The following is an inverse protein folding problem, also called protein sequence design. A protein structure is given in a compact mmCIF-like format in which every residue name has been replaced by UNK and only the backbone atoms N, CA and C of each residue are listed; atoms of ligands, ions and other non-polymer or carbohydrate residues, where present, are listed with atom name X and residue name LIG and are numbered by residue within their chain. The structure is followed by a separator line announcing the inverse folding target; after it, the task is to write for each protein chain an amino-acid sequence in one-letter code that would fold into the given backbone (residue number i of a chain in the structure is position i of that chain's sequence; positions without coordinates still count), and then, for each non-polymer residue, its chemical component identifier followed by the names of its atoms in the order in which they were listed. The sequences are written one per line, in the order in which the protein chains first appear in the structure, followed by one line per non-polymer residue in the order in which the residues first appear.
data_IF_992611597897
#
_entry.id   IF_992611597897
#
_cell.length_a   1.000
_cell.length_b   1.000
_cell.length_c   1.000
_cell.angle_alpha   90.00
_cell.angle_beta   90.00
_cell.angle_gamma   90.00
#
_symmetry.space_group_name_H-M   'P 1'
#
loop_
_entity.id
_entity.type
_entity.pdbx_description
1 polymer ?
#
# COMPACT_ATOMS: atom_id res chain seq x y z
N UNK A 1 0.02 9.85 -3.18
CA UNK A 1 -1.83 9.11 -2.73
C UNK A 1 -2.50 9.80 -4.08
N UNK A 2 -3.70 9.04 -4.63
CA UNK A 2 -4.41 8.99 -6.01
C UNK A 2 -5.94 8.84 -5.89
N UNK A 3 -6.28 9.55 -6.16
CA UNK A 3 -7.88 10.06 -5.98
C UNK A 3 -8.51 8.91 -5.65
N UNK A 4 -8.14 7.74 -6.43
CA UNK A 4 -9.02 6.89 -5.73
C UNK A 4 -8.00 5.48 -6.64
N UNK A 5 -8.25 3.98 -6.29
CA UNK A 5 -7.85 2.83 -6.72
C UNK A 5 -7.58 2.55 -8.09
N UNK A 6 -8.58 3.40 -8.82
CA UNK A 6 -8.53 2.94 -10.56
C UNK A 6 -7.63 4.33 -11.06
N UNK A 7 -7.36 5.19 -10.63
CA UNK A 7 -6.41 6.03 -10.93
C UNK A 7 -5.24 5.36 -10.78
N UNK A 8 -3.67 5.51 -11.84
CA UNK A 8 -2.70 5.09 -11.76
C UNK A 8 -2.02 5.96 -12.45
N UNK A 9 -1.80 7.19 -12.66
CA UNK A 9 -1.11 8.51 -12.96
C UNK A 9 -1.55 9.58 -12.29
N UNK A 10 -0.90 10.32 -12.07
CA UNK A 10 -1.17 12.00 -11.93
C UNK A 10 -1.63 11.73 -10.15
N UNK A 11 -0.65 11.01 -9.52
CA UNK A 11 -0.43 10.59 -8.37
C UNK A 11 -0.16 12.03 -7.36
N UNK A 12 -0.47 12.62 -6.31
CA UNK A 12 0.23 13.47 -5.62
C UNK A 12 1.03 13.14 -4.63
N UNK A 13 2.51 13.80 -4.52
CA UNK A 13 3.33 13.36 -3.32
C UNK A 13 2.64 13.29 -1.50
N UNK A 14 2.72 12.54 -0.72
CA UNK A 14 2.21 13.18 0.62
C UNK A 14 3.27 12.05 1.31
N UNK A 15 3.76 12.92 2.79
CA UNK A 15 4.62 12.08 3.43
C UNK A 15 3.26 11.29 5.00
N UNK A 16 4.51 10.11 4.89
CA UNK A 16 3.33 8.90 5.69
C UNK A 16 3.30 10.10 7.25
N UNK A 17 3.96 10.88 7.70
CA UNK A 17 3.61 11.60 9.30
C UNK A 17 2.04 12.45 8.83
N UNK A 18 2.26 12.94 7.55
CA UNK A 18 0.80 13.94 6.93
C UNK A 18 -0.51 12.79 6.70
N UNK A 19 -0.24 11.85 6.28
CA UNK A 19 -1.26 11.17 5.30
C UNK A 19 -1.41 10.22 7.07
N UNK A 20 -1.20 9.85 8.13
CA UNK A 20 -1.59 9.64 9.57
C UNK A 20 -2.22 10.95 9.96
N UNK A 21 -1.75 12.02 9.91
CA UNK A 21 -2.69 13.15 10.92
C UNK A 21 -4.19 12.97 10.28
N UNK A 22 -3.93 13.16 8.61
CA UNK A 22 -5.28 12.86 8.13
C UNK A 22 -6.31 12.16 8.44
N UNK A 23 -5.75 10.58 8.97
CA UNK A 23 -6.59 9.76 9.29
C UNK A 23 -6.83 9.84 10.60
N UNK A 24 -6.24 10.18 11.56
CA UNK A 24 -6.12 10.96 13.23
C UNK A 24 -7.80 11.75 13.16
N UNK A 25 -7.53 12.82 12.59
CA UNK A 25 -8.12 14.36 12.30
C UNK A 25 -9.44 13.49 11.81
N UNK A 26 -9.74 12.13 10.99
CA UNK A 26 -10.94 11.88 10.19
C UNK A 26 -11.11 12.42 8.76
N UNK A 27 -10.15 12.79 8.44
CA UNK A 27 -10.73 13.45 6.62
C UNK A 27 -11.34 12.44 5.97
N UNK A 28 -11.42 10.85 6.21
CA UNK A 28 -12.17 9.83 4.91
C UNK A 28 -12.84 9.57 6.10
N UNK A 29 -13.42 9.62 7.44
CA UNK A 29 -14.30 9.07 8.11
C UNK A 29 -15.73 8.96 7.61
N UNK A 30 -16.37 10.21 7.30
CA UNK A 30 -17.59 10.22 6.38
C UNK A 30 -18.13 9.10 5.87
N UNK A 31 -17.08 9.25 5.02
CA UNK A 31 -16.91 8.49 3.54
C UNK A 31 -16.75 7.15 3.86
N UNK A 32 -15.97 6.51 4.79
CA UNK A 32 -15.71 5.53 5.25
C UNK A 32 -16.94 5.04 6.36
N UNK A 33 -17.51 5.58 6.93
CA UNK A 33 -18.92 5.26 7.47
C UNK A 33 -20.10 5.12 6.26
N UNK A 34 -20.10 5.97 5.19
CA UNK A 34 -21.02 5.26 4.06
C UNK A 34 -20.73 3.86 3.65
N UNK A 35 -19.79 4.08 3.09
CA UNK A 35 -18.99 2.58 2.56
C UNK A 35 -19.56 1.56 3.80
N UNK A 36 -19.21 1.85 4.68
CA UNK A 36 -19.62 0.37 5.84
C UNK A 36 -21.17 0.17 5.93
N UNK A 37 -21.92 1.08 6.12
CA UNK A 37 -23.50 1.25 6.00
C UNK A 37 -23.79 0.37 4.68
N UNK A 38 -23.38 0.31 3.68
CA UNK A 38 -24.22 0.14 2.53
C UNK A 38 -24.39 -1.44 2.45
N UNK A 39 -25.53 -1.97 2.77
CA UNK A 39 -26.01 -3.39 3.13
C UNK A 39 -25.28 -3.96 1.97
N UNK A 40 -25.63 -2.86 0.56
CA UNK A 40 -25.35 -4.10 -1.05
C UNK A 40 -23.74 -3.98 -0.97
N UNK A 41 -23.28 -5.63 -1.55
CA UNK A 41 -21.76 -6.05 -1.53
C UNK A 41 -21.61 -5.66 -2.82
N UNK A 42 -22.26 -5.07 -3.85
CA UNK A 42 -21.75 -4.71 -4.97
C UNK A 42 -21.05 -3.39 -4.71
N UNK A 43 -22.66 -2.64 -4.49
CA UNK A 43 -22.31 -1.25 -4.18
C UNK A 43 -21.37 -0.81 -3.49
N UNK A 44 -20.83 -1.32 -2.20
CA UNK A 44 -20.08 -0.98 -1.03
C UNK A 44 -18.96 -1.40 -2.26
N UNK A 45 -18.68 -2.38 -2.85
CA UNK A 45 -17.58 -2.62 -3.61
C UNK A 45 -16.78 -1.25 -4.73
N UNK A 46 -17.91 -0.72 -5.07
CA UNK A 46 -17.75 0.04 -6.00
C UNK A 46 -17.86 1.60 -5.32
N UNK A 47 -18.17 1.91 -4.51
CA UNK A 47 -18.23 2.89 -3.33
C UNK A 47 -16.55 3.18 -2.98
N UNK A 48 -15.88 1.70 -2.26
CA UNK A 48 -14.58 1.43 -1.93
C UNK A 48 -13.75 2.46 -2.80
N UNK A 49 -14.01 1.63 -4.05
CA UNK A 49 -13.13 1.60 -5.67
C UNK A 49 -13.25 3.09 -5.89
N UNK A 50 -14.44 3.85 -5.93
CA UNK A 50 -14.25 5.41 -6.17
C UNK A 50 -14.10 6.60 -5.61
N UNK A 51 -14.33 6.35 -4.10
CA UNK A 51 -14.24 7.56 -3.17
C UNK A 51 -13.24 7.98 -2.54
N UNK A 52 -12.79 6.69 -2.07
CA UNK A 52 -11.06 6.54 -1.28
C UNK A 52 -10.32 7.01 -1.55
N UNK A 53 -9.14 7.52 -1.25
CA UNK A 53 -7.81 7.80 -1.94
C UNK A 53 -6.89 6.20 -1.87
N UNK A 54 -6.33 6.48 -3.09
CA UNK A 54 -5.73 5.17 -2.05
C UNK A 54 -4.02 6.06 -2.53
N UNK A 55 -3.28 5.00 -1.41
CA UNK A 55 -1.95 5.85 -0.99
C UNK A 55 -0.53 4.87 -1.33
N UNK A 56 0.49 4.65 -1.73
CA UNK A 56 1.45 3.44 -2.23
C UNK A 56 2.38 3.86 -1.26
N UNK A 57 2.54 3.21 -0.01
CA UNK A 57 3.11 3.63 1.41
C UNK A 57 4.81 3.00 0.80
N UNK A 58 5.29 2.18 -0.34
CA UNK A 58 6.21 1.59 -0.48
C UNK A 58 6.99 2.59 -1.23
N UNK A 59 6.64 3.75 -1.95
CA UNK A 59 7.56 4.90 -2.53
C UNK A 59 6.35 6.06 -3.13
N UNK A 60 7.49 6.51 -4.04
CA UNK A 60 6.51 7.62 -4.97
C UNK A 60 7.03 7.00 -6.52
N UNK A 61 6.15 7.16 -6.86
CA UNK A 61 5.74 6.52 -8.44
C UNK A 61 5.22 7.56 -10.12
N UNK A 62 5.67 7.08 -10.80
CA UNK A 62 5.37 8.13 -11.95
C UNK A 62 4.09 7.44 -12.48
N UNK A 63 3.90 6.10 -12.40
CA UNK A 63 2.74 5.30 -12.73
C UNK A 63 2.16 4.43 -11.92
N UNK A 64 1.25 4.25 -11.24
CA UNK A 64 1.53 2.93 -9.90
C UNK A 64 1.57 1.57 -10.56
N UNK A 65 2.89 1.40 -10.71
CA UNK A 65 3.69 -0.25 -11.29
C UNK A 65 4.77 -0.51 -10.62
N UNK A 66 4.89 -1.42 -10.95
CA UNK A 66 6.62 -1.50 -10.38
C UNK A 66 7.74 -1.03 -10.97
N UNK A 67 7.49 -1.13 -12.40
CA UNK A 67 8.35 -0.14 -13.28
C UNK A 67 7.99 1.50 -13.25
N UNK A 68 7.12 1.45 -12.27
CA UNK A 68 6.82 3.26 -12.43
C UNK A 68 7.17 3.97 -11.21
N UNK A 69 8.02 2.74 -9.92
CA UNK A 69 8.47 2.83 -9.24
C UNK A 69 9.81 4.56 -9.18
N UNK A 70 9.58 5.27 -8.45
CA UNK A 70 10.78 6.34 -8.81
C UNK A 70 11.46 6.37 -7.80
N UNK A 71 11.39 6.58 -6.48
CA UNK A 71 12.06 5.99 -5.37
C UNK A 71 11.17 4.83 -4.28
N UNK A 72 12.07 3.93 -3.37
CA UNK A 72 11.43 3.63 -2.62
C UNK A 72 11.22 4.01 -1.26
N UNK A 73 10.42 4.25 -0.51
CA UNK A 73 10.25 4.73 1.17
C UNK A 73 11.02 4.23 2.19
N UNK A 74 11.49 3.24 2.15
CA UNK A 74 12.18 1.88 3.07
C UNK A 74 11.05 1.40 4.38
N UNK A 75 9.65 1.46 3.65
CA UNK A 75 8.88 0.84 4.26
C UNK A 75 7.87 0.35 3.69
N UNK A 76 7.17 -0.76 4.39
CA UNK A 76 6.33 -1.77 3.38
C UNK A 76 4.42 -1.61 3.91
N UNK A 77 4.13 -1.33 3.24
CA UNK A 77 2.34 -1.71 3.70
C UNK A 77 2.05 -3.20 3.85
N UNK A 78 1.57 -3.97 5.21
CA UNK A 78 1.05 -5.75 4.80
C UNK A 78 -0.19 -5.51 5.26
N UNK A 79 -1.03 -5.95 4.88
CA UNK A 79 -2.55 -6.42 5.24
C UNK A 79 -2.10 -7.46 5.75
N UNK A 80 -2.84 -7.91 7.24
CA UNK A 80 -2.51 -9.37 8.27
C UNK A 80 -4.15 -9.31 8.44
N UNK A 81 -4.86 -9.50 7.48
CA UNK A 81 -6.11 -9.89 7.67
C UNK A 81 -6.27 -11.92 7.43
N UNK A 82 -6.78 -12.58 8.29
CA UNK A 82 -6.93 -13.65 8.21
C UNK A 82 -5.57 -14.93 8.40
N UNK A 83 -4.71 -14.60 9.09
CA UNK A 83 -3.89 -15.24 9.45
C UNK A 83 -3.90 -16.21 10.32
N UNK A 84 -3.65 -17.58 9.74
CA UNK A 84 -3.86 -18.94 10.90
C UNK A 84 -2.83 -19.26 11.44
N UNK A 85 -1.54 -18.66 10.60
CA UNK A 85 0.23 -19.46 10.81
C UNK A 85 0.74 -17.99 11.04
N UNK A 86 1.06 -18.02 12.03
CA UNK A 86 1.99 -16.76 11.92
C UNK A 86 3.78 -17.25 11.82
N UNK A 87 3.74 -18.03 11.62
CA UNK A 87 5.55 -18.74 11.56
C UNK A 87 5.14 -18.72 10.13
N UNK A 88 5.11 -19.21 9.64
CA UNK A 88 4.53 -19.49 8.20
C UNK A 88 4.60 -17.89 7.45
N UNK A 89 4.28 -16.96 7.96
CA UNK A 89 4.61 -15.52 7.41
C UNK A 89 5.81 -15.50 7.88
N UNK A 90 6.61 -15.34 9.09
CA UNK A 90 7.70 -15.21 9.51
C UNK A 90 8.68 -15.36 8.74
N UNK A 91 8.24 -16.43 8.26
CA UNK A 91 9.67 -17.08 7.22
C UNK A 91 9.57 -16.96 5.97
N UNK A 92 8.49 -16.30 5.08
CA UNK A 92 8.13 -15.86 4.19
C UNK A 92 8.56 -14.23 4.17
N UNK A 93 8.59 -13.82 4.95
CA UNK A 93 9.27 -12.35 5.15
C UNK A 93 10.79 -12.33 5.15
N UNK A 94 11.60 -13.12 5.97
CA UNK A 94 12.80 -13.37 6.37
C UNK A 94 13.65 -14.04 4.64
N UNK A 95 12.54 -14.57 3.49
CA UNK A 95 13.38 -14.97 2.67
C UNK A 95 13.61 -13.75 1.45
N UNK A 96 12.08 -12.26 1.63
CA UNK A 96 12.50 -11.10 1.18
C UNK A 96 13.96 -10.38 1.37
N UNK A 97 14.43 -10.87 2.97
CA UNK A 97 15.42 -9.73 3.40
C UNK A 97 16.73 -10.26 2.61
N UNK A 98 16.88 -11.59 2.12
CA UNK A 98 18.32 -11.45 1.12
C UNK A 98 18.02 -11.33 -0.60
N UNK A 99 17.17 -11.48 -1.18
CA UNK A 99 17.23 -11.09 -2.27
C UNK A 99 17.42 -9.63 -2.67
N UNK A 100 17.29 -8.62 -1.84
CA UNK A 100 17.49 -7.43 -1.88
C UNK A 100 19.01 -6.94 -0.57
N UNK A 101 19.56 -7.95 -0.41
CA UNK A 101 21.05 -7.83 0.20
C UNK A 101 22.37 -8.40 -1.01
N UNK A 102 21.50 -9.36 -2.14
CA UNK A 102 22.02 -9.75 -2.88
C UNK A 102 22.88 -8.90 -4.31
N UNK A 103 21.72 -7.92 -4.06
CA UNK A 103 21.92 -6.97 -5.64
C UNK A 103 23.53 -5.81 -5.52
N UNK A 104 24.60 -6.62 -4.30
CA UNK A 104 25.93 -5.79 -4.51
C UNK A 104 26.76 -6.61 -4.71
N UNK A 105 27.61 -6.70 -5.27
CA UNK A 105 28.82 -7.34 -5.24
C UNK A 105 28.92 -8.53 -5.82
N UNK A 106 29.98 -8.78 -7.00
CA UNK A 106 30.59 -9.59 -7.88
C UNK A 106 30.72 -11.00 -7.18
N UNK A 107 30.78 -11.41 -8.33
CA UNK A 107 31.29 -13.05 -8.20
C UNK A 107 32.60 -13.44 -7.38
N UNK A 108 32.50 -14.88 -6.63
CA UNK A 108 33.56 -15.80 -6.99
C UNK A 108 32.90 -17.51 -6.25
N UNK A 109 33.24 -18.53 -7.16
CA UNK A 109 33.39 -19.57 -6.57
C UNK A 109 33.55 -20.00 -5.42
N UNK A 110 32.65 -20.73 -4.73
CA UNK A 110 32.83 -22.42 -4.30
C UNK A 110 32.67 -22.87 -3.46
#
# INVERSE_FOLDING_TARGET
IYRNIIQTTNGEEISIAEFLDNLRDGKWRKAVESIRNEPDKRRRKKFKAGTLPYVTVSGTFDKRSEKGLKKHSGSICIDMDGIKNIEEIKNKLKRHKKEHNCKGGRNCDE
#
